data_IF_452938916275
#
_entry.id   IF_452938916275
#
_cell.length_a   1.000
_cell.length_b   1.000
_cell.length_c   1.000
_cell.angle_alpha   90.00
_cell.angle_beta   90.00
_cell.angle_gamma   90.00
#
_symmetry.space_group_name_H-M   'P 1'
#
loop_
_entity.id
_entity.type
_entity.pdbx_description
1 polymer ?
#
# COMPACT_ATOMS: atom_id res chain seq x y z
N UNK A 1 4.57 11.03 -9.97
CA UNK A 1 3.67 10.55 -8.74
C UNK A 1 2.39 10.68 -9.23
N UNK A 2 1.49 8.94 -9.10
CA UNK A 2 0.45 9.38 -9.70
C UNK A 2 -0.52 9.67 -8.51
N UNK A 3 -1.58 10.36 -8.70
CA UNK A 3 -2.46 10.72 -7.22
C UNK A 3 -3.77 9.60 -7.28
N UNK A 4 -4.10 8.93 -6.43
CA UNK A 4 -5.39 8.25 -6.39
C UNK A 4 -6.37 9.44 -5.32
N UNK A 5 -7.47 9.89 -6.49
CA UNK A 5 -8.40 10.25 -5.27
C UNK A 5 -9.43 9.21 -5.53
N UNK A 6 -9.98 8.55 -4.07
CA UNK A 6 -10.83 7.94 -3.62
C UNK A 6 -12.30 9.26 -3.27
N UNK A 7 -13.23 9.18 -3.88
CA UNK A 7 -14.64 9.50 -3.43
C UNK A 7 -15.44 8.79 -3.13
N UNK A 8 -15.92 8.88 -1.82
CA UNK A 8 -16.74 8.05 -1.55
C UNK A 8 -18.43 8.36 -1.91
N UNK A 9 -18.72 7.88 -2.77
CA UNK A 9 -20.27 8.49 -3.41
C UNK A 9 -21.02 7.36 -2.28
N UNK A 10 -22.28 7.89 -1.49
CA UNK A 10 -22.96 7.42 -0.47
C UNK A 10 -24.42 7.27 -2.13
N UNK A 11 -24.38 5.65 -2.55
CA UNK A 11 -25.86 5.90 -3.50
C UNK A 11 -27.12 5.76 -2.12
N UNK A 12 -27.66 6.71 -1.56
CA UNK A 12 -28.87 6.78 -1.05
C UNK A 12 -29.98 6.82 -2.18
N UNK A 13 -30.60 5.81 -2.28
CA UNK A 13 -31.27 5.11 -3.28
C UNK A 13 -32.69 6.03 -2.77
N UNK A 14 -33.50 7.06 -3.18
CA UNK A 14 -34.29 8.06 -2.42
C UNK A 14 -35.64 7.26 -3.64
N UNK A 15 -36.53 6.26 -2.96
CA UNK A 15 -37.42 5.90 -3.17
C UNK A 15 -38.82 6.87 -2.56
N UNK A 16 -38.94 8.02 -3.48
CA UNK A 16 -40.49 8.87 -3.24
C UNK A 16 -41.27 8.11 -3.57
N UNK A 17 -42.29 7.17 -3.29
CA UNK A 17 -43.77 7.09 -4.04
C UNK A 17 -44.90 7.34 -3.31
N UNK A 18 -45.50 8.62 -3.42
CA UNK A 18 -46.67 9.26 -3.36
C UNK A 18 -47.86 7.80 -3.04
N UNK A 19 -48.50 7.78 -2.20
CA UNK A 19 -49.58 6.52 -1.27
C UNK A 19 -50.94 7.40 -2.04
N UNK A 20 -51.70 6.82 -2.55
CA UNK A 20 -53.13 6.81 -2.81
C UNK A 20 -53.43 5.47 -2.75
N UNK A 21 -54.69 6.36 -1.29
CA UNK A 21 -55.56 5.05 -1.01
C UNK A 21 -57.01 4.71 -1.83
N UNK A 22 -57.21 3.12 -1.87
CA UNK A 22 -58.05 2.75 -2.21
C UNK A 22 -58.51 0.89 -1.88
N UNK A 23 -59.15 0.75 -1.95
CA UNK A 23 -60.54 0.02 -1.25
C UNK A 23 -60.58 -1.53 -1.52
N UNK A 24 -60.33 -2.35 -0.84
CA UNK A 24 -61.28 -3.55 -1.58
C UNK A 24 -61.14 -4.58 -1.82
N UNK A 25 -61.32 -5.71 -1.57
CA UNK A 25 -61.02 -7.74 -2.42
C UNK A 25 -60.20 -8.40 -1.25
N UNK A 26 -61.14 -9.02 -0.29
CA UNK A 26 -60.99 -10.73 0.23
C UNK A 26 -60.47 -11.31 -0.74
N UNK A 27 -59.09 -12.36 -0.80
CA UNK A 27 -58.49 -12.96 -1.58
C UNK A 27 -57.42 -13.87 -0.82
N UNK A 28 -58.18 -15.47 -0.70
CA UNK A 28 -57.37 -16.19 0.35
C UNK A 28 -56.27 -16.68 -0.81
N UNK A 29 -54.88 -16.77 -0.38
CA UNK A 29 -53.78 -17.55 -1.16
C UNK A 29 -52.84 -17.97 -0.50
N UNK A 30 -52.50 -18.93 -0.40
CA UNK A 30 -51.41 -19.52 0.33
C UNK A 30 -49.60 -19.17 0.43
N UNK A 31 -49.22 -19.32 1.56
CA UNK A 31 -47.83 -18.64 1.69
C UNK A 31 -46.88 -19.06 1.12
N UNK A 32 -46.15 -18.27 -0.23
CA UNK A 32 -45.03 -18.41 -0.58
C UNK A 32 -43.69 -17.56 0.21
N UNK A 33 -43.23 -18.24 0.96
CA UNK A 33 -41.91 -17.76 1.90
C UNK A 33 -41.43 -16.83 0.55
N UNK A 34 -41.40 -15.64 0.00
CA UNK A 34 -40.45 -15.06 -0.43
C UNK A 34 -39.11 -14.71 0.26
N UNK A 35 -37.97 -15.62 0.26
CA UNK A 35 -37.03 -15.46 0.56
C UNK A 35 -36.37 -14.08 0.01
N UNK A 36 -36.75 -13.26 0.64
CA UNK A 36 -36.07 -11.74 0.20
C UNK A 36 -34.39 -11.93 0.48
N UNK A 37 -33.73 -12.31 -1.36
CA UNK A 37 -32.33 -12.14 -1.50
C UNK A 37 -32.20 -10.51 -1.07
N UNK A 38 -31.66 -10.09 0.40
CA UNK A 38 -31.10 -9.12 0.20
C UNK A 38 -30.18 -8.84 0.03
N UNK A 39 -30.29 -8.07 -1.51
CA UNK A 39 -29.32 -7.66 -2.34
C UNK A 39 -28.19 -7.19 -1.28
N UNK A 40 -26.96 -7.73 -1.02
CA UNK A 40 -25.84 -7.42 -0.17
C UNK A 40 -25.27 -6.26 -1.36
N UNK A 41 -24.96 -4.72 -0.25
CA UNK A 41 -24.93 -3.24 -1.16
C UNK A 41 -23.04 -4.13 -1.82
N UNK A 42 -22.73 -4.07 -2.36
CA UNK A 42 -21.59 -3.91 -2.77
C UNK A 42 -21.16 -2.93 -2.81
N UNK A 43 -20.45 -2.62 -2.15
CA UNK A 43 -19.52 -1.61 -2.11
C UNK A 43 -18.56 -1.49 -3.12
N UNK A 44 -18.53 -0.40 -3.74
CA UNK A 44 -18.12 0.14 -5.04
C UNK A 44 -17.08 1.55 -4.73
N UNK A 45 -15.79 1.83 -4.37
CA UNK A 45 -15.41 2.83 -4.24
C UNK A 45 -14.24 3.23 -5.30
N UNK A 46 -14.51 4.70 -6.69
CA UNK A 46 -13.67 4.31 -7.64
C UNK A 46 -12.39 4.96 -7.19
N UNK A 47 -11.32 4.47 -7.47
CA UNK A 47 -9.87 4.90 -7.27
C UNK A 47 -9.47 5.83 -8.70
N UNK A 48 -9.41 6.90 -8.87
CA UNK A 48 -9.08 7.39 -10.09
C UNK A 48 -8.09 7.85 -10.07
N UNK A 49 -6.92 7.44 -10.99
CA UNK A 49 -5.36 7.90 -11.46
C UNK A 49 -5.17 8.32 -12.61
N UNK A 50 -4.64 9.36 -12.40
CA UNK A 50 -4.14 10.17 -13.60
C UNK A 50 -2.34 10.46 -13.56
N UNK A 51 -1.61 10.19 -14.58
CA UNK A 51 -0.26 10.11 -14.57
C UNK A 51 -0.35 11.67 -15.53
N UNK A 52 0.49 12.92 -15.18
CA UNK A 52 0.78 13.71 -15.69
C UNK A 52 2.29 14.43 -16.15
N UNK A 53 2.98 13.05 -16.05
CA UNK A 53 4.82 13.46 -16.39
C UNK A 53 4.57 13.64 -17.86
N UNK A 54 3.68 12.79 -18.54
CA UNK A 54 3.77 12.43 -20.16
C UNK A 54 4.74 11.15 -20.27
N UNK A 55 4.75 10.07 -19.14
CA UNK A 55 5.68 8.79 -19.04
C UNK A 55 4.45 7.59 -19.02
N UNK A 56 4.12 6.78 -19.56
CA UNK A 56 3.48 5.44 -19.50
C UNK A 56 4.17 5.16 -18.21
N UNK A 57 3.12 4.29 -17.31
CA UNK A 57 3.57 3.92 -15.94
C UNK A 57 2.70 2.46 -16.01
N UNK A 58 3.56 1.30 -15.69
CA UNK A 58 3.40 0.04 -16.11
C UNK A 58 4.01 -0.70 -14.83
N UNK A 59 2.89 -1.43 -14.31
CA UNK A 59 2.88 -1.89 -12.67
C UNK A 59 2.94 -0.96 -11.67
N UNK A 60 2.56 0.72 -11.77
CA UNK A 60 2.93 1.30 -10.85
C UNK A 60 2.53 1.40 -9.50
N UNK A 61 3.65 1.15 -8.73
CA UNK A 61 2.92 0.93 -7.23
C UNK A 61 2.08 2.34 -6.57
N UNK A 62 0.67 1.90 -6.55
CA UNK A 62 -0.11 2.55 -6.06
C UNK A 62 -0.57 2.16 -4.07
N UNK A 63 -0.24 3.37 -3.41
CA UNK A 63 -0.33 3.52 -2.10
C UNK A 63 -1.90 4.77 -2.01
N UNK A 64 -3.39 4.36 -1.34
CA UNK A 64 -4.41 5.12 -0.96
C UNK A 64 -4.89 4.70 0.10
N UNK A 65 -5.29 5.49 1.01
CA UNK A 65 -5.82 5.64 2.35
C UNK A 65 -7.47 5.54 1.82
N UNK A 66 -8.54 5.14 2.45
CA UNK A 66 -9.74 4.99 1.89
C UNK A 66 -10.60 4.96 2.91
N UNK A 67 -11.23 6.11 3.05
CA UNK A 67 -12.40 6.10 4.09
C UNK A 67 -14.30 5.25 3.94
N UNK A 68 -14.08 4.35 4.89
CA UNK A 68 -15.28 3.81 4.45
C UNK A 68 -16.68 3.49 5.33
N UNK A 69 -17.83 3.68 4.96
CA UNK A 69 -18.85 4.46 5.96
C UNK A 69 -19.08 2.78 7.01
N UNK A 70 -19.45 3.20 8.30
CA UNK A 70 -20.23 2.54 8.92
C UNK A 70 -21.06 1.04 8.59
N UNK A 71 -20.49 0.31 9.19
CA UNK A 71 -21.53 -0.92 8.12
C UNK A 71 -20.68 -1.59 7.02
N UNK A 72 -20.27 -1.09 6.26
CA UNK A 72 -20.05 -1.39 4.63
C UNK A 72 -19.37 -2.48 4.63
N UNK A 73 -18.07 -3.02 5.47
CA UNK A 73 -17.45 -4.06 5.53
C UNK A 73 -16.58 -4.59 6.92
N UNK A 74 -16.16 -5.21 7.40
CA UNK A 74 -15.62 -5.54 9.11
C UNK A 74 -14.60 -5.96 7.80
N UNK A 75 -14.39 -6.79 7.04
CA UNK A 75 -12.75 -7.78 6.81
C UNK A 75 -12.40 -7.33 5.64
N UNK A 76 -11.01 -7.44 5.24
CA UNK A 76 -10.66 -7.21 4.27
C UNK A 76 -10.55 -8.50 3.34
N UNK A 77 -10.76 -9.30 3.90
CA UNK A 77 -11.03 -10.81 2.74
C UNK A 77 -12.09 -10.53 2.11
N UNK A 78 -13.12 -9.96 2.27
CA UNK A 78 -13.95 -9.57 1.22
C UNK A 78 -13.64 -8.69 0.05
N UNK A 79 -12.15 -7.82 0.52
CA UNK A 79 -12.41 -6.50 -0.44
C UNK A 79 -10.97 -7.29 -1.31
N UNK A 80 -11.16 -6.82 -3.04
CA UNK A 80 -10.72 -6.60 -4.01
C UNK A 80 -10.45 -5.46 -4.83
N UNK A 81 -9.44 -5.05 -5.69
CA UNK A 81 -9.27 -4.34 -6.43
C UNK A 81 -9.84 -5.14 -7.97
N UNK A 82 -10.63 -3.95 -8.69
CA UNK A 82 -10.90 -4.41 -10.08
C UNK A 82 -10.05 -2.98 -10.77
N UNK A 83 -9.53 -3.60 -12.06
CA UNK A 83 -8.70 -3.14 -12.83
C UNK A 83 -9.85 -2.17 -13.57
N UNK A 84 -9.58 -1.28 -14.92
CA UNK A 84 -10.55 -0.87 -15.68
C UNK A 84 -11.40 -1.56 -16.44
N UNK A 85 -10.70 -2.80 -16.70
CA UNK A 85 -11.70 -3.81 -17.37
C UNK A 85 -12.31 -4.77 -16.38
N UNK A 86 -12.53 -4.07 -15.11
CA UNK A 86 -13.26 -4.77 -14.09
C UNK A 86 -12.44 -6.44 -13.64
N UNK A 87 -11.18 -6.30 -14.00
CA UNK A 87 -10.88 -7.91 -13.60
C UNK A 87 -10.18 -8.02 -12.01
N UNK A 88 -10.06 -8.24 -11.63
CA UNK A 88 -9.04 -8.41 -10.21
C UNK A 88 -7.54 -8.08 -10.29
N UNK A 89 -6.97 -7.57 -9.69
CA UNK A 89 -5.58 -7.64 -9.42
C UNK A 89 -5.12 -7.95 -7.90
N UNK A 90 -4.23 -8.31 -7.82
CA UNK A 90 -3.33 -8.45 -6.89
C UNK A 90 -3.47 -7.00 -6.04
N UNK A 91 -4.51 -6.97 -4.68
CA UNK A 91 -4.00 -5.91 -3.58
C UNK A 91 -3.65 -6.70 -2.49
N UNK A 92 -2.46 -5.41 -1.17
CA UNK A 92 -2.83 -5.66 -0.34
C UNK A 92 -3.80 -4.56 0.81
N UNK A 93 -4.25 -4.86 1.79
CA UNK A 93 -4.94 -4.13 2.90
C UNK A 93 -4.73 -4.06 4.02
N UNK A 94 -4.83 -2.65 4.57
CA UNK A 94 -4.26 -2.89 5.98
C UNK A 94 -5.46 -1.85 6.39
N UNK A 95 -5.65 -2.43 7.85
CA UNK A 95 -6.84 -1.57 8.50
C UNK A 95 -6.28 -0.58 9.53
N UNK A 96 -6.36 0.75 9.48
CA UNK A 96 -6.04 1.97 10.00
C UNK A 96 -7.24 2.38 11.28
N UNK A 97 -7.65 1.82 11.30
CA UNK A 97 -9.07 2.43 12.02
C UNK A 97 -10.28 1.45 11.91
N UNK A 98 -10.98 1.25 12.80
CA UNK A 98 -12.36 0.80 12.65
C UNK A 98 -13.40 1.89 13.11
N UNK A 99 -14.48 1.59 13.00
CA UNK A 99 -16.01 2.59 13.73
C UNK A 99 -16.36 1.32 14.88
N UNK A 100 -17.01 2.31 15.49
CA UNK A 100 -17.64 1.63 17.20
C UNK A 100 -18.28 0.29 17.02
N UNK A 101 -19.05 -0.30 15.76
CA UNK A 101 -19.12 -1.03 15.13
C UNK A 101 -18.47 -2.52 14.45
N UNK A 102 -17.06 -2.07 15.26
CA UNK A 102 -16.46 -3.33 14.08
C UNK A 102 -15.75 -3.07 12.70
N UNK A 103 -16.58 -2.08 11.83
CA UNK A 103 -16.69 -1.96 10.77
C UNK A 103 -15.03 -0.85 10.23
N UNK A 104 -14.49 -1.48 9.08
CA UNK A 104 -13.73 -0.98 8.87
C UNK A 104 -13.68 0.86 8.50
N UNK A 105 -13.12 1.65 8.87
CA UNK A 105 -12.65 2.92 9.05
C UNK A 105 -12.11 3.65 7.68
N UNK A 106 -10.99 3.46 7.71
CA UNK A 106 -9.83 3.60 7.53
C UNK A 106 -9.25 2.63 7.06
N UNK A 107 -8.95 2.68 5.39
CA UNK A 107 -8.27 1.56 5.06
C UNK A 107 -7.00 2.25 3.54
N UNK A 108 -6.24 1.47 4.10
CA UNK A 108 -4.95 1.61 3.20
C UNK A 108 -4.93 0.45 2.50
N UNK A 109 -5.02 0.74 1.54
CA UNK A 109 -4.72 -0.10 -0.13
C UNK A 109 -3.80 0.19 -0.63
N UNK A 110 -3.15 -0.94 -1.12
CA UNK A 110 -1.47 -1.23 -1.80
C UNK A 110 -1.89 -1.98 -3.22
N UNK A 111 -1.56 -2.04 -4.01
CA UNK A 111 -1.99 -2.37 -5.48
C UNK A 111 -0.96 -1.78 -6.61
N UNK A 112 -0.66 -2.20 -8.01
CA UNK A 112 -0.27 -2.03 -8.72
C UNK A 112 -1.19 -1.50 -10.02
N UNK A 113 -0.80 -0.41 -10.67
CA UNK A 113 -1.37 0.35 -11.75
C UNK A 113 -1.11 0.86 -13.08
N UNK A 114 -1.77 0.25 -13.91
CA UNK A 114 -0.98 0.42 -15.69
C UNK A 114 -1.38 1.99 -16.02
N UNK A 115 -0.92 3.35 -16.03
CA UNK A 115 -1.60 3.92 -16.12
C UNK A 115 -0.83 4.72 -18.02
N UNK A 116 -1.39 4.97 -19.02
CA UNK A 116 -0.66 6.12 -20.06
C UNK A 116 -0.25 6.95 -19.65
N UNK A 117 0.69 7.47 -20.82
CA UNK A 117 1.25 8.68 -20.64
C UNK A 117 0.47 9.77 -20.77
N UNK A 118 0.07 10.84 -19.68
CA UNK A 118 -1.09 11.76 -19.75
C UNK A 118 -2.32 11.32 -19.78
N UNK A 119 -2.54 9.95 -19.23
CA UNK A 119 -3.58 9.15 -19.23
C UNK A 119 -4.61 9.39 -17.81
N UNK A 120 -5.52 9.02 -18.10
CA UNK A 120 -6.51 8.55 -16.57
C UNK A 120 -7.11 7.48 -16.54
N UNK A 121 -6.82 6.67 -15.62
CA UNK A 121 -7.65 5.57 -15.60
C UNK A 121 -7.99 5.35 -14.40
N UNK A 122 -9.40 4.45 -13.96
CA UNK A 122 -9.83 4.34 -13.13
C UNK A 122 -10.26 2.85 -12.48
N UNK A 123 -9.36 2.51 -11.80
CA UNK A 123 -9.40 1.27 -10.59
C UNK A 123 -10.79 1.33 -9.80
N UNK A 124 -11.03 0.66 -9.12
CA UNK A 124 -12.51 0.42 -8.26
C UNK A 124 -11.89 -0.60 -7.06
N UNK A 125 -12.07 -0.05 -5.78
CA UNK A 125 -12.15 -0.84 -4.48
C UNK A 125 -14.05 -1.56 -4.21
N UNK A 126 -13.78 -2.84 -4.41
CA UNK A 126 -14.75 -3.78 -4.07
C UNK A 126 -14.93 -4.39 -2.97
N UNK A 127 -16.19 -5.12 -2.54
CA UNK A 127 -16.48 -6.03 -1.94
C UNK A 127 -17.59 -7.16 -2.44
N UNK A 128 -16.98 -8.19 -1.83
CA UNK A 128 -17.77 -9.50 -2.36
C UNK A 128 -18.16 -9.87 -3.90
N UNK A 129 -18.56 -11.06 -4.36
CA UNK A 129 -18.29 -10.81 -6.08
C UNK A 129 -17.04 -11.03 -6.65
N UNK A 130 -15.91 -11.21 -6.27
CA UNK A 130 -14.77 -11.55 -6.44
C UNK A 130 -13.50 -11.62 -5.21
N UNK A 131 -12.72 -12.43 -6.08
CA UNK A 131 -11.41 -13.05 -5.06
C UNK A 131 -10.23 -11.76 -5.37
N UNK A 132 -9.29 -11.83 -4.51
CA UNK A 132 -8.19 -11.02 -4.40
C UNK A 132 -7.12 -11.91 -4.40
N UNK A 133 -6.60 -12.42 -6.13
CA UNK A 133 -5.78 -12.75 -6.29
C UNK A 133 -4.16 -12.53 -5.83
N UNK A 134 -3.40 -13.64 -5.65
CA UNK A 134 -1.73 -13.91 -5.19
C UNK A 134 -1.04 -13.09 -6.19
N UNK A 135 0.02 -12.01 -5.92
CA UNK A 135 0.88 -11.67 -7.14
C UNK A 135 1.87 -12.59 -7.88
N UNK A 136 2.00 -12.11 -8.87
CA UNK A 136 2.91 -13.24 -9.16
C UNK A 136 4.32 -12.86 -8.61
N UNK A 137 4.85 -11.76 -8.16
CA UNK A 137 5.84 -11.48 -7.64
C UNK A 137 5.27 -11.28 -6.03
N UNK A 138 6.33 -11.88 -5.26
CA UNK A 138 6.47 -10.94 -3.86
C UNK A 138 7.39 -10.86 -3.59
N UNK A 139 7.16 -9.53 -2.63
CA UNK A 139 8.16 -9.48 -1.80
C UNK A 139 8.87 -9.90 -0.39
N UNK A 140 9.79 -10.92 -0.26
CA UNK A 140 10.57 -11.41 0.30
C UNK A 140 11.58 -10.54 1.53
N UNK A 141 11.14 -10.80 2.98
CA UNK A 141 12.12 -10.64 3.76
C UNK A 141 12.78 -11.40 4.88
N UNK A 142 14.23 -11.39 5.03
CA UNK A 142 15.02 -12.10 5.66
C UNK A 142 15.52 -11.63 6.90
N UNK A 143 15.22 -11.94 7.95
CA UNK A 143 16.25 -11.35 8.98
C UNK A 143 17.24 -12.37 9.15
N UNK A 144 18.29 -11.43 9.09
CA UNK A 144 19.90 -12.07 8.99
C UNK A 144 20.70 -11.69 10.43
N UNK A 145 21.30 -12.46 11.12
CA UNK A 145 22.38 -11.64 12.24
C UNK A 145 22.90 -10.40 12.23
N UNK A 146 23.12 -10.03 10.89
CA UNK A 146 23.91 -8.95 10.48
C UNK A 146 22.84 -7.64 9.58
N UNK A 147 21.64 -7.47 10.42
CA UNK A 147 20.73 -6.90 9.12
C UNK A 147 19.46 -7.39 8.76
N UNK A 148 18.97 -7.25 7.31
CA UNK A 148 17.66 -7.50 6.34
C UNK A 148 18.98 -7.79 5.05
N UNK A 149 17.92 -8.87 4.90
CA UNK A 149 17.86 -9.08 3.36
C UNK A 149 16.54 -8.99 2.69
N UNK A 150 16.03 -8.18 1.56
CA UNK A 150 14.74 -8.18 1.07
C UNK A 150 15.01 -8.53 -0.65
N UNK A 151 13.99 -9.53 -0.76
CA UNK A 151 14.10 -9.40 -2.23
C UNK A 151 12.85 -9.45 -2.97
N UNK A 152 12.73 -8.53 -4.19
CA UNK A 152 11.35 -8.14 -4.57
C UNK A 152 10.72 -9.24 -6.01
N UNK A 153 11.59 -9.51 -6.03
CA UNK A 153 11.73 -10.65 -7.92
C UNK A 153 13.20 -10.47 -8.14
N UNK A 154 12.94 -9.18 -8.84
CA UNK A 154 14.15 -8.70 -9.70
C UNK A 154 14.96 -8.44 -9.36
N UNK A 155 14.92 -7.81 -8.24
CA UNK A 155 16.08 -7.15 -7.01
C UNK A 155 16.37 -7.92 -5.56
N UNK A 156 17.35 -7.96 -5.53
CA UNK A 156 17.88 -8.38 -4.11
C UNK A 156 19.01 -7.04 -3.50
N UNK A 157 18.46 -7.04 -1.78
CA UNK A 157 18.81 -5.63 -1.18
C UNK A 157 19.57 -6.38 0.00
N UNK A 158 20.67 -5.95 0.68
CA UNK A 158 21.30 -6.21 1.77
C UNK A 158 21.21 -5.22 2.53
N UNK A 159 20.86 -4.61 3.77
CA UNK A 159 21.04 -3.30 4.61
C UNK A 159 21.62 -4.06 5.78
N UNK A 160 22.21 -3.97 6.30
CA UNK A 160 23.19 -4.23 7.34
C UNK A 160 23.12 -3.56 8.52
N UNK A 161 22.59 -3.82 9.88
CA UNK A 161 22.74 -3.32 11.11
C UNK A 161 23.81 -2.34 11.70
N UNK A 162 25.03 -2.36 11.28
CA UNK A 162 26.23 -1.87 11.63
C UNK A 162 27.50 -2.70 10.75
N UNK A 163 28.47 -1.44 10.40
CA UNK A 163 27.92 -0.04 10.20
C UNK A 163 26.68 0.01 9.10
N UNK A 164 26.08 0.85 9.09
CA UNK A 164 24.82 0.74 8.35
C UNK A 164 25.47 1.91 6.76
N UNK A 165 25.10 1.69 5.42
CA UNK A 165 25.51 1.71 4.26
C UNK A 165 24.68 2.57 3.45
N UNK A 166 23.35 2.89 3.94
CA UNK A 166 21.76 2.54 3.16
C UNK A 166 21.47 1.35 2.30
N UNK A 167 22.83 0.76 1.41
CA UNK A 167 22.42 -0.61 0.89
C UNK A 167 23.98 -0.92 0.68
N UNK A 168 24.33 -2.03 1.63
CA UNK A 168 25.49 -3.37 1.34
C UNK A 168 25.88 -3.50 0.28
N UNK A 169 24.57 -4.18 -0.49
CA UNK A 169 24.41 -5.23 -1.41
C UNK A 169 23.18 -4.63 -2.38
N UNK A 170 23.42 -4.55 -3.91
CA UNK A 170 22.33 -4.65 -4.35
C UNK A 170 22.81 -5.17 -5.52
N UNK A 171 21.62 -6.21 -5.93
CA UNK A 171 21.48 -7.43 -6.90
C UNK A 171 20.59 -6.69 -7.84
N UNK A 172 20.64 -7.23 -8.87
CA UNK A 172 19.66 -7.08 -10.26
C UNK A 172 19.46 -8.58 -11.05
N UNK A 173 18.99 -9.41 -10.73
CA UNK A 173 19.53 -10.83 -11.23
C UNK A 173 20.59 -11.08 -11.05
N UNK A 174 21.62 -12.29 -11.85
CA UNK A 174 23.06 -11.83 -11.03
C UNK A 174 24.01 -10.98 -11.01
N UNK A 175 23.49 -9.90 -11.16
CA UNK A 175 24.62 -8.89 -11.45
C UNK A 175 24.55 -8.13 -10.41
N UNK A 176 25.17 -8.01 -9.88
CA UNK A 176 25.91 -6.89 -8.32
C UNK A 176 25.94 -5.75 -8.54
N UNK A 177 25.25 -4.42 -8.22
CA UNK A 177 25.59 -3.84 -8.64
C UNK A 177 26.01 -2.50 -7.81
N UNK A 178 25.88 -2.71 -6.11
CA UNK A 178 26.65 -1.91 -5.64
C UNK A 178 27.24 -3.31 -4.62
N UNK A 179 28.30 -2.78 -4.37
CA UNK A 179 29.23 -3.85 -3.34
C UNK A 179 29.66 -3.20 -2.45
N UNK A 180 29.75 -4.10 -0.78
CA UNK A 180 30.13 -3.29 0.20
C UNK A 180 31.45 -2.46 -0.60
N UNK A 181 31.30 -1.18 0.55
CA UNK A 181 32.65 -0.05 0.35
C UNK A 181 32.37 0.79 1.76
N UNK A 182 33.17 0.68 2.42
CA UNK A 182 33.30 1.63 3.57
C UNK A 182 32.91 2.95 3.11
N UNK A 183 33.63 3.54 2.02
CA UNK A 183 33.24 5.31 1.84
C UNK A 183 32.32 5.58 1.81
N UNK A 184 31.41 4.39 1.30
CA UNK A 184 29.24 4.32 0.84
C UNK A 184 28.79 4.92 2.21
N UNK A 185 27.67 5.43 2.20
CA UNK A 185 26.77 5.78 3.10
C UNK A 185 26.05 6.85 2.62
N UNK A 186 24.97 7.36 4.05
CA UNK A 186 24.92 8.85 4.07
C UNK A 186 25.53 9.66 4.93
N UNK A 187 26.13 10.50 4.42
CA UNK A 187 27.20 11.62 4.39
C UNK A 187 27.07 12.56 4.95
N UNK A 188 27.23 13.39 5.81
CA UNK A 188 27.00 14.92 6.28
C UNK A 188 28.42 15.74 6.30
N UNK A 189 28.79 16.66 5.31
CA UNK A 189 30.20 17.36 5.88
C UNK A 189 30.01 18.52 6.20
N UNK A 190 30.73 19.12 7.00
CA UNK A 190 30.53 20.37 7.76
C UNK A 190 31.59 21.07 7.29
N UNK A 191 31.27 22.53 7.42
CA UNK A 191 31.91 23.41 6.48
C UNK A 191 33.06 24.14 6.95
N UNK A 192 33.55 23.31 8.07
CA UNK A 192 34.86 24.09 8.79
C UNK A 192 36.19 23.35 7.35
N UNK A 193 37.52 23.97 8.14
CA UNK A 193 38.44 23.42 7.55
C UNK A 193 39.77 22.96 8.39
N UNK A 194 40.17 21.95 8.53
CA UNK A 194 39.54 20.69 7.64
C UNK A 194 37.75 20.28 7.70
N UNK A 195 37.57 19.93 6.83
CA UNK A 195 35.93 19.96 6.99
C UNK A 195 35.82 18.45 8.00
N UNK A 196 34.78 18.48 8.98
CA UNK A 196 34.60 17.31 9.65
C UNK A 196 33.24 16.25 8.77
N UNK A 197 33.52 15.08 8.67
CA UNK A 197 32.47 14.20 7.79
C UNK A 197 32.03 13.32 9.27
N UNK A 198 30.38 13.54 8.80
CA UNK A 198 29.67 12.71 9.91
C UNK A 198 28.57 11.64 9.05
N UNK A 199 29.06 10.55 9.24
CA UNK A 199 28.59 9.03 8.82
C UNK A 199 27.40 9.04 9.29
N UNK A 200 26.42 7.86 8.93
CA UNK A 200 24.73 7.73 9.34
C UNK A 200 25.45 6.02 9.78
N UNK A 201 26.54 5.90 9.86
CA UNK A 201 26.95 4.43 10.39
C UNK A 201 26.11 3.63 11.41
N UNK A 202 25.97 4.69 13.00
CA UNK A 202 24.95 4.40 13.98
C UNK A 202 23.66 4.19 14.23
N UNK A 203 23.30 2.82 13.77
CA UNK A 203 21.88 2.44 13.66
C UNK A 203 21.65 2.55 15.21
N UNK A 204 20.28 2.92 15.74
CA UNK A 204 19.57 3.11 17.08
C UNK A 204 18.76 2.21 16.63
N UNK A 205 18.18 2.01 15.55
CA UNK A 205 16.68 0.71 15.59
C UNK A 205 16.72 0.26 13.96
N UNK A 206 16.53 -0.50 13.54
CA UNK A 206 15.86 -1.34 12.21
C UNK A 206 14.70 -2.03 12.17
N UNK A 207 13.62 -1.44 11.75
CA UNK A 207 12.62 -2.60 11.85
C UNK A 207 11.69 -2.34 10.95
N UNK A 208 10.99 -3.59 10.31
CA UNK A 208 10.04 -3.72 9.31
C UNK A 208 8.85 -3.46 9.97
N UNK A 209 8.02 -2.26 9.58
CA UNK A 209 6.83 -1.84 9.85
C UNK A 209 5.33 -2.23 8.70
N UNK A 210 5.93 -2.08 7.47
CA UNK A 210 4.86 -3.17 6.72
C UNK A 210 5.35 -4.21 6.14
N UNK A 211 4.70 -5.30 6.19
CA UNK A 211 5.15 -6.45 5.93
C UNK A 211 3.78 -7.06 4.94
N UNK A 212 3.79 -6.93 3.53
CA UNK A 212 3.29 -8.02 2.55
C UNK A 212 3.54 -7.91 1.43
N UNK A 213 2.70 -8.86 0.72
CA UNK A 213 3.45 -9.28 -0.70
C UNK A 213 3.86 -8.31 -1.63
N UNK A 214 3.01 -7.56 -1.94
CA UNK A 214 3.29 -6.72 -2.26
C UNK A 214 4.40 -5.25 -2.10
N UNK A 215 4.06 -4.93 -1.21
CA UNK A 215 4.85 -3.91 -0.08
C UNK A 215 5.73 -3.94 1.17
N UNK A 216 6.71 -4.13 1.09
CA UNK A 216 7.62 -3.99 2.31
C UNK A 216 8.19 -2.06 2.57
N UNK A 217 8.27 -2.02 3.91
CA UNK A 217 8.77 -0.70 4.52
C UNK A 217 9.45 -1.08 5.67
N UNK A 218 10.52 -0.87 5.43
CA UNK A 218 11.70 -1.15 6.60
C UNK A 218 12.00 0.28 7.19
N UNK A 219 12.20 0.92 8.30
CA UNK A 219 12.24 1.85 9.25
C UNK A 219 13.79 1.84 9.66
N UNK A 220 14.78 2.57 9.23
CA UNK A 220 15.91 2.78 10.00
C UNK A 220 16.20 3.90 10.94
N UNK A 221 16.34 4.06 12.20
CA UNK A 221 16.53 5.14 13.03
C UNK A 221 18.16 5.03 13.54
N UNK A 222 18.95 6.17 13.04
CA UNK A 222 20.17 5.98 13.79
C UNK A 222 20.93 7.78 13.24
N UNK A 223 22.57 8.07 13.35
CA UNK A 223 23.01 8.87 13.72
C UNK A 223 24.00 9.25 12.92
N UNK A 224 23.98 10.73 12.74
CA UNK A 224 25.11 11.05 12.10
C UNK A 224 26.41 11.10 13.11
N UNK A 225 27.57 10.84 12.76
CA UNK A 225 28.52 10.34 13.87
C UNK A 225 30.18 10.43 13.35
N UNK A 226 30.84 11.53 13.62
CA UNK A 226 31.82 11.73 13.15
C UNK A 226 33.08 10.77 14.05
N UNK A 227 34.73 10.65 13.03
CA UNK A 227 35.89 9.69 13.65
C UNK A 227 35.86 9.98 14.69
N UNK A 228 35.79 11.21 15.29
CA UNK A 228 36.43 11.22 16.93
C UNK A 228 35.48 10.96 17.79
N UNK A 229 33.58 10.30 17.78
CA UNK A 229 32.65 9.88 18.20
C UNK A 229 31.67 10.86 18.05
N UNK A 230 31.81 12.30 17.88
CA UNK A 230 30.85 13.23 17.95
C UNK A 230 29.98 13.39 17.38
N UNK A 231 28.53 13.39 17.54
CA UNK A 231 27.60 12.68 16.86
C UNK A 231 27.06 13.94 16.53
N UNK A 232 26.60 14.60 15.32
CA UNK A 232 25.23 15.39 14.94
C UNK A 232 24.19 15.87 14.84
N UNK A 233 23.60 14.52 14.40
CA UNK A 233 22.12 14.82 14.46
C UNK A 233 21.40 13.44 14.00
N UNK A 234 20.18 12.97 14.51
CA UNK A 234 19.55 11.95 14.14
C UNK A 234 19.05 11.59 12.71
N UNK A 235 18.93 10.55 12.56
CA UNK A 235 17.87 10.50 11.09
C UNK A 235 16.66 9.46 11.40
N UNK A 236 15.95 9.37 10.20
CA UNK A 236 14.86 8.45 10.65
C UNK A 236 14.54 8.39 8.67
N UNK A 237 14.89 7.01 8.30
CA UNK A 237 14.85 6.22 6.52
C UNK A 237 13.98 5.35 6.92
N UNK A 238 12.73 5.81 5.77
CA UNK A 238 12.10 4.77 5.03
C UNK A 238 12.37 4.49 3.91
N UNK A 239 12.63 3.08 3.77
CA UNK A 239 12.97 2.10 2.45
C UNK A 239 11.87 1.44 2.16
N UNK A 240 11.17 1.58 0.89
CA UNK A 240 10.07 0.91 0.31
C UNK A 240 10.35 0.30 -0.66
N UNK A 241 10.02 -0.93 -0.44
CA UNK A 241 10.59 -1.84 -1.51
C UNK A 241 8.90 -2.64 -2.42
N UNK A 242 8.94 -2.84 -3.23
CA UNK A 242 7.82 -2.92 -4.00
C UNK A 242 7.95 -4.18 -5.29
N UNK A 243 6.98 -5.49 -5.08
CA UNK A 243 6.90 -6.75 -5.88
C UNK A 243 7.31 -6.20 -7.15
N UNK A 244 8.22 -7.11 -7.91
CA UNK A 244 8.20 -6.87 -8.68
C UNK A 244 9.53 -5.51 -9.85
N UNK A 245 9.58 -4.86 -8.31
CA UNK A 245 10.67 -3.52 -8.96
C UNK A 245 11.79 -3.59 -7.98
#
# INVERSE_FOLDING_TARGET
>A
MVLALGLVGCAGGGAGTTATSGAGGAGSGSGGAGGGSGGAIALEVPLTLEERAGVTRVAEPVTSGLPLAPGAVRDTAALWIADPRGRPVPAQFRVEGRWPDGSIRWLLCDFQADVPANGTVRYRLRAGGGANPAPAQSVQVRTLQTGLEIETGPARFRLASAPFRLFDEVWIGQRQLVAPDPASGIVVTGAGSPAVVYRGERVRRMSVLDRGPLRVRVRVEGEHVASSGATLCRYTLDLVFHAGR
#
